data_IF_788868385117
#
_entry.id   IF_788868385117
#
_cell.length_a   1.000
_cell.length_b   1.000
_cell.length_c   1.000
_cell.angle_alpha   90.00
_cell.angle_beta   90.00
_cell.angle_gamma   90.00
#
_symmetry.space_group_name_H-M   'P 1'
#
loop_
_entity.id
_entity.type
_entity.pdbx_description
1 polymer ?
#
# COMPACT_ATOMS: atom_id res chain seq x y z
N UNK A 1 21.58 23.51 -58.66
CA UNK A 1 22.55 22.75 -57.56
C UNK A 1 21.19 22.73 -56.04
N UNK A 2 21.77 21.98 -55.36
CA UNK A 2 20.69 21.57 -54.36
C UNK A 2 19.99 22.20 -53.21
N UNK A 3 19.13 22.68 -53.40
CA UNK A 3 18.37 23.47 -52.06
C UNK A 3 18.14 22.09 -50.74
N UNK A 4 18.83 22.28 -50.03
CA UNK A 4 19.20 21.97 -48.38
C UNK A 4 17.89 22.15 -47.87
N UNK A 5 16.68 21.81 -47.94
CA UNK A 5 15.48 22.00 -47.13
C UNK A 5 16.03 21.50 -45.41
N UNK A 6 15.81 23.14 -45.24
CA UNK A 6 15.76 23.13 -43.67
C UNK A 6 15.34 22.02 -42.78
N UNK A 7 15.82 21.27 -42.48
CA UNK A 7 15.13 20.24 -41.67
C UNK A 7 14.13 21.11 -40.06
N UNK A 8 12.93 20.92 -40.40
CA UNK A 8 11.73 21.53 -39.34
C UNK A 8 12.29 20.41 -37.75
N UNK A 9 12.83 21.86 -37.10
CA UNK A 9 13.57 21.47 -35.87
C UNK A 9 12.22 20.84 -35.30
N UNK A 10 10.84 20.95 -35.17
CA UNK A 10 9.99 20.68 -34.91
C UNK A 10 9.88 18.63 -34.86
N UNK A 11 10.05 18.72 -36.32
CA UNK A 11 9.89 17.41 -36.97
C UNK A 11 10.65 16.63 -36.44
N UNK A 12 12.23 16.82 -36.30
CA UNK A 12 13.34 16.14 -35.58
C UNK A 12 13.45 16.13 -34.01
N UNK A 13 12.44 17.00 -33.34
CA UNK A 13 12.26 16.57 -31.94
C UNK A 13 10.93 15.78 -31.74
N UNK A 14 10.16 15.61 -32.34
CA UNK A 14 9.18 14.57 -32.43
C UNK A 14 9.89 13.36 -32.59
N UNK A 15 10.64 12.87 -33.80
CA UNK A 15 11.47 11.97 -33.97
C UNK A 15 12.41 11.35 -33.30
N UNK A 16 13.11 12.43 -32.30
CA UNK A 16 14.07 12.34 -31.55
C UNK A 16 13.41 11.65 -30.11
N UNK A 17 11.68 12.26 -30.01
CA UNK A 17 11.13 11.72 -29.24
C UNK A 17 10.25 10.45 -29.34
N UNK A 18 10.06 9.80 -30.09
CA UNK A 18 9.97 8.74 -30.67
C UNK A 18 10.71 7.64 -30.81
N UNK A 19 12.15 8.11 -30.77
CA UNK A 19 13.30 6.90 -30.76
C UNK A 19 13.53 6.93 -29.09
N UNK A 20 12.96 8.08 -28.11
CA UNK A 20 13.78 7.97 -26.48
C UNK A 20 12.58 6.62 -26.33
N UNK A 21 11.57 7.08 -26.90
CA UNK A 21 9.95 5.88 -26.79
C UNK A 21 10.21 4.75 -26.66
N UNK A 22 10.70 4.28 -27.92
CA UNK A 22 11.23 2.73 -28.34
C UNK A 22 12.35 2.34 -27.41
N UNK A 23 13.10 3.09 -26.92
CA UNK A 23 13.72 2.83 -25.52
C UNK A 23 13.63 2.53 -24.36
N UNK A 24 12.42 2.91 -24.24
CA UNK A 24 11.95 2.97 -22.91
C UNK A 24 12.16 4.44 -22.15
N UNK A 25 12.66 5.80 -23.02
CA UNK A 25 13.26 6.86 -21.93
C UNK A 25 12.11 7.71 -22.30
N UNK A 26 10.80 7.27 -22.16
CA UNK A 26 9.65 7.94 -21.83
C UNK A 26 9.91 9.60 -21.03
N UNK A 27 10.59 9.85 -20.20
CA UNK A 27 10.55 11.09 -19.70
C UNK A 27 11.60 12.70 -20.51
N UNK A 28 12.34 11.55 -20.99
CA UNK A 28 13.13 12.31 -22.08
C UNK A 28 12.57 12.12 -23.22
N UNK A 29 11.79 11.30 -23.95
CA UNK A 29 10.78 11.60 -24.97
C UNK A 29 9.50 12.87 -24.79
N UNK A 30 9.23 12.75 -23.54
CA UNK A 30 8.36 13.76 -22.90
C UNK A 30 9.13 15.09 -23.53
N UNK A 31 10.03 15.52 -22.16
CA UNK A 31 10.93 16.65 -22.31
C UNK A 31 11.19 17.19 -23.86
N UNK A 32 11.36 16.37 -24.76
CA UNK A 32 11.71 16.77 -26.47
C UNK A 32 10.93 17.30 -26.84
N UNK A 33 9.11 16.73 -26.70
CA UNK A 33 8.58 17.42 -27.01
C UNK A 33 7.37 18.26 -26.34
N UNK A 34 7.56 18.40 -25.27
CA UNK A 34 7.16 19.91 -24.24
C UNK A 34 8.43 21.14 -24.79
N UNK A 35 9.32 20.81 -25.34
CA UNK A 35 10.07 21.92 -26.50
C UNK A 35 9.79 22.43 -27.33
N UNK A 36 8.87 21.59 -27.91
CA UNK A 36 8.59 22.14 -29.21
C UNK A 36 7.11 23.24 -28.78
N UNK A 37 6.28 22.93 -27.57
CA UNK A 37 5.87 24.47 -27.55
C UNK A 37 6.27 25.85 -27.18
N UNK A 38 7.36 25.26 -26.63
CA UNK A 38 8.89 26.66 -25.98
C UNK A 38 9.38 27.03 -27.56
N UNK A 39 9.63 26.36 -28.30
CA UNK A 39 9.91 26.67 -29.70
C UNK A 39 9.03 27.07 -30.70
N UNK A 40 8.02 26.89 -30.83
CA UNK A 40 7.21 27.51 -31.61
C UNK A 40 5.45 27.85 -31.15
N UNK A 41 5.60 28.94 -30.12
CA UNK A 41 3.94 29.07 -29.21
C UNK A 41 3.05 29.86 -30.19
N UNK A 42 3.23 29.82 -31.33
CA UNK A 42 2.50 30.60 -32.04
C UNK A 42 2.06 29.81 -33.25
N UNK A 43 3.10 28.94 -33.39
CA UNK A 43 2.50 27.87 -34.79
C UNK A 43 1.51 26.68 -33.80
N UNK A 44 0.38 26.67 -34.25
CA UNK A 44 -0.79 25.88 -33.81
C UNK A 44 -0.55 24.05 -34.57
N UNK A 45 -0.15 24.54 -36.11
CA UNK A 45 -0.07 22.83 -36.17
C UNK A 45 1.12 21.88 -35.59
N UNK A 46 2.18 22.57 -35.50
CA UNK A 46 3.13 22.25 -34.49
C UNK A 46 2.89 21.84 -33.11
N UNK A 47 2.08 22.55 -32.30
CA UNK A 47 1.94 22.58 -30.99
C UNK A 47 0.88 21.35 -31.26
N UNK A 48 0.21 21.12 -32.18
CA UNK A 48 -0.91 20.06 -32.12
C UNK A 48 -0.39 18.64 -32.62
N UNK A 49 0.82 18.99 -33.75
CA UNK A 49 1.19 17.31 -33.95
C UNK A 49 2.30 16.88 -32.71
N UNK A 50 3.01 17.96 -31.94
CA UNK A 50 3.51 17.59 -30.80
C UNK A 50 2.86 17.00 -29.42
N UNK A 51 1.22 17.51 -29.46
CA UNK A 51 0.35 16.71 -28.62
C UNK A 51 0.26 15.45 -28.97
N UNK A 52 -0.34 15.22 -30.49
CA UNK A 52 -0.14 13.82 -31.14
C UNK A 52 0.94 13.62 -30.70
N UNK A 53 2.10 13.58 -31.04
CA UNK A 53 3.34 12.73 -30.30
C UNK A 53 3.10 12.30 -28.61
N UNK A 54 3.08 13.02 -27.77
CA UNK A 54 2.80 13.53 -26.56
C UNK A 54 1.94 12.22 -26.23
N UNK A 55 0.60 11.95 -26.86
CA UNK A 55 -0.52 11.21 -25.89
C UNK A 55 0.17 9.75 -26.96
N UNK A 56 0.91 9.20 -27.87
CA UNK A 56 1.64 8.09 -28.46
C UNK A 56 2.60 7.76 -27.26
N UNK A 57 3.16 8.54 -26.60
CA UNK A 57 4.51 8.60 -25.67
C UNK A 57 4.09 8.02 -24.13
N UNK A 58 2.94 8.67 -24.04
CA UNK A 58 2.16 8.34 -22.51
C UNK A 58 1.16 6.82 -22.99
N UNK A 59 0.78 6.46 -24.48
CA UNK A 59 0.13 5.34 -24.27
C UNK A 59 1.32 4.49 -24.30
N UNK A 60 2.30 4.24 -24.48
CA UNK A 60 3.66 3.06 -24.54
C UNK A 60 3.94 2.71 -23.20
N UNK A 61 3.99 4.37 -22.54
CA UNK A 61 4.56 4.21 -21.24
C UNK A 61 3.53 3.57 -19.97
N UNK A 62 2.30 3.89 -20.38
CA UNK A 62 0.99 3.48 -19.58
C UNK A 62 0.69 1.75 -20.13
N UNK A 63 1.03 1.67 -21.06
CA UNK A 63 1.39 -0.04 -21.32
C UNK A 63 2.13 -0.56 -20.69
N UNK A 64 3.82 -0.18 -20.64
CA UNK A 64 5.06 -0.84 -19.80
C UNK A 64 4.08 -0.89 -18.27
N UNK A 65 3.97 0.12 -17.73
CA UNK A 65 3.66 -0.06 -16.37
C UNK A 65 2.73 -0.98 -16.70
N UNK A 66 1.49 -1.13 -17.09
CA UNK A 66 0.53 -2.31 -17.14
C UNK A 66 1.22 -3.62 -16.70
N UNK A 67 2.13 -3.74 -18.03
CA UNK A 67 2.39 -5.13 -18.07
C UNK A 67 3.62 -5.45 -16.84
N UNK A 68 4.26 -4.31 -16.42
CA UNK A 68 4.83 -4.56 -15.42
C UNK A 68 3.71 -4.93 -14.18
N UNK A 69 3.13 -4.63 -13.82
CA UNK A 69 1.87 -4.56 -13.14
C UNK A 69 1.56 -6.03 -13.11
N UNK A 70 0.91 -5.88 -14.21
CA UNK A 70 0.51 -7.30 -14.05
C UNK A 70 1.38 -8.32 -14.11
N UNK A 71 2.53 -8.82 -14.55
CA UNK A 71 3.46 -9.42 -14.28
C UNK A 71 3.91 -9.83 -12.40
N UNK A 72 4.22 -8.67 -11.64
CA UNK A 72 4.05 -8.40 -10.16
C UNK A 72 3.58 -9.46 -9.60
N UNK A 73 2.09 -8.84 -9.97
CA UNK A 73 0.69 -9.57 -9.53
C UNK A 73 0.95 -11.03 -9.50
N UNK A 74 0.54 -11.37 -10.68
CA UNK A 74 0.84 -12.94 -10.77
C UNK A 74 1.78 -13.62 -9.95
N UNK A 75 2.75 -12.95 -9.59
CA UNK A 75 4.24 -13.58 -8.74
C UNK A 75 3.39 -13.83 -7.19
N UNK A 76 2.92 -12.29 -6.51
CA UNK A 76 2.42 -12.28 -5.30
C UNK A 76 1.17 -13.13 -5.34
N UNK A 77 0.47 -13.14 -5.99
CA UNK A 77 -0.78 -14.12 -5.98
C UNK A 77 -0.49 -15.82 -6.36
N UNK A 78 0.51 -15.59 -6.26
CA UNK A 78 1.12 -16.78 -5.92
C UNK A 78 1.97 -16.81 -5.01
N UNK A 79 2.05 -16.32 -4.08
CA UNK A 79 2.90 -16.06 -2.61
C UNK A 79 1.45 -16.12 -1.65
N UNK A 80 0.46 -15.59 -1.41
CA UNK A 80 -0.78 -15.45 -0.62
C UNK A 80 -1.13 -17.18 -0.33
N UNK A 81 -1.68 -17.66 -0.79
CA UNK A 81 -1.88 -19.10 -0.46
C UNK A 81 -1.31 -19.35 0.78
N UNK A 82 0.24 -19.12 0.69
CA UNK A 82 1.32 -19.85 1.58
C UNK A 82 0.96 -19.07 2.84
N UNK A 83 1.60 -17.70 2.56
CA UNK A 83 1.21 -16.64 3.71
C UNK A 83 -0.06 -16.99 4.33
N UNK A 84 -1.28 -17.18 3.80
CA UNK A 84 -2.75 -17.37 4.53
C UNK A 84 -2.87 -18.43 5.28
N UNK A 85 -1.89 -19.32 4.56
CA UNK A 85 -2.36 -21.17 5.30
C UNK A 85 -2.89 -20.51 6.78
N UNK A 86 -2.09 -20.24 7.56
CA UNK A 86 -2.85 -20.22 8.81
C UNK A 86 -3.60 -18.97 9.82
N UNK A 87 -4.03 -18.17 8.72
CA UNK A 87 -4.61 -17.24 8.69
C UNK A 87 -6.52 -17.60 8.21
N UNK A 88 -7.78 -17.01 9.09
CA UNK A 88 -8.87 -17.65 8.65
C UNK A 88 -9.56 -16.39 8.52
N UNK A 89 -10.26 -15.98 7.34
CA UNK A 89 -10.69 -14.56 7.04
C UNK A 89 -12.08 -14.25 7.56
N UNK A 90 -12.58 -13.37 8.63
CA UNK A 90 -13.64 -13.18 9.29
C UNK A 90 -14.31 -11.68 8.87
N UNK A 91 -15.27 -11.94 8.54
CA UNK A 91 -16.32 -10.81 8.41
C UNK A 91 -17.85 -11.33 8.79
N UNK A 92 -18.39 -10.35 9.80
CA UNK A 92 -19.73 -10.40 10.09
C UNK A 92 -20.11 -9.37 9.12
N UNK A 93 -20.78 -9.50 8.42
CA UNK A 93 -21.88 -8.90 6.33
C UNK A 93 -23.17 -8.44 7.26
N UNK A 94 -23.34 -8.72 8.24
CA UNK A 94 -24.66 -7.92 8.61
C UNK A 94 -24.24 -6.62 9.35
N UNK A 95 -23.10 -6.60 9.67
CA UNK A 95 -22.71 -5.53 10.74
C UNK A 95 -21.45 -4.22 10.09
N UNK A 96 -20.31 -5.44 9.14
CA UNK A 96 -18.96 -4.81 9.19
C UNK A 96 -18.82 -4.64 7.65
N UNK A 97 -18.87 -3.53 7.44
CA UNK A 97 -18.43 -3.55 5.93
C UNK A 97 -16.82 -3.95 5.04
N UNK A 98 -15.95 -4.18 6.60
CA UNK A 98 -14.61 -4.95 6.24
C UNK A 98 -14.59 -6.07 7.21
N UNK A 99 -13.90 -6.86 6.51
CA UNK A 99 -12.99 -8.08 6.76
C UNK A 99 -11.64 -8.18 7.18
N UNK A 100 -11.47 -9.11 8.21
CA UNK A 100 -9.77 -9.10 8.69
C UNK A 100 -9.80 -10.55 8.53
N UNK A 101 -8.17 -10.97 8.39
CA UNK A 101 -7.65 -11.81 8.63
C UNK A 101 -7.09 -12.64 9.74
N UNK A 102 -7.48 -13.29 10.74
CA UNK A 102 -6.98 -13.29 12.09
C UNK A 102 -6.45 -14.72 12.08
N UNK A 103 -5.04 -15.05 12.49
CA UNK A 103 -4.59 -16.04 12.84
C UNK A 103 -5.30 -17.09 13.36
N UNK A 104 -5.59 -18.75 13.49
CA UNK A 104 -6.08 -19.63 14.22
C UNK A 104 -5.81 -20.02 15.04
N UNK A 105 -5.18 -19.41 15.75
CA UNK A 105 -4.73 -19.71 16.87
C UNK A 105 -5.26 -18.15 17.89
N UNK A 106 -5.89 -17.40 17.30
CA UNK A 106 -6.54 -16.24 17.94
C UNK A 106 -8.06 -16.61 17.19
N UNK A 107 -8.79 -17.25 16.99
CA UNK A 107 -9.74 -17.42 16.32
C UNK A 107 -10.42 -18.50 17.44
N UNK A 108 -9.80 -19.13 17.59
CA UNK A 108 -10.32 -20.89 18.71
C UNK A 108 -10.27 -19.88 20.15
N UNK A 109 -10.82 -19.53 20.81
CA UNK A 109 -11.28 -18.76 22.05
C UNK A 109 -11.27 -19.47 23.18
N UNK A 110 -10.92 -20.84 23.48
CA UNK A 110 -10.53 -22.06 24.86
C UNK A 110 -8.90 -21.33 24.76
N UNK A 111 -8.02 -20.54 24.57
CA UNK A 111 -6.72 -20.28 25.03
C UNK A 111 -6.58 -18.89 25.90
N UNK A 112 -7.78 -18.03 25.03
CA UNK A 112 -6.95 -16.65 25.24
C UNK A 112 -8.14 -15.93 25.73
N UNK A 113 -9.41 -16.99 26.82
CA UNK A 113 -9.84 -16.31 27.81
C UNK A 113 -8.97 -15.77 29.51
N UNK A 114 -9.05 -14.50 29.87
CA UNK A 114 -8.61 -14.21 31.02
C UNK A 114 -7.48 -13.36 31.13
N UNK A 115 -6.52 -13.60 29.83
CA UNK A 115 -4.89 -13.59 29.76
C UNK A 115 -4.81 -11.93 29.08
N UNK A 116 -3.76 -11.29 29.18
CA UNK A 116 -2.97 -10.46 28.55
C UNK A 116 -2.62 -10.90 27.34
N UNK A 117 -2.58 -10.64 25.96
CA UNK A 117 -2.25 -10.70 24.76
C UNK A 117 -2.51 -9.66 23.97
N UNK A 118 -1.64 -9.75 22.70
CA UNK A 118 -1.50 -9.29 21.71
C UNK A 118 -1.88 -9.88 20.72
N UNK A 119 -3.53 -9.31 19.87
CA UNK A 119 -3.71 -10.23 18.12
C UNK A 119 -3.45 -8.95 16.89
N UNK A 120 -2.65 -9.46 16.44
CA UNK A 120 -2.68 -8.90 14.95
C UNK A 120 -3.77 -9.61 13.95
N UNK A 121 -4.55 -8.55 13.33
CA UNK A 121 -5.34 -8.53 11.71
C UNK A 121 -5.21 -7.88 10.94
N UNK A 122 -5.21 -8.06 9.72
CA UNK A 122 -5.10 -7.18 8.57
C UNK A 122 -6.43 -7.63 7.71
N UNK A 123 -7.04 -7.08 7.22
CA UNK A 123 -7.85 -6.69 5.59
C UNK A 123 -7.56 -7.06 4.76
N UNK A 124 -8.43 -7.06 3.67
CA UNK A 124 -8.05 -7.75 2.04
C UNK A 124 -7.11 -6.34 1.39
N UNK A 125 -6.82 -5.15 1.66
CA UNK A 125 -6.04 -3.91 1.44
C UNK A 125 -4.48 -4.07 2.05
N UNK A 126 -4.76 -5.28 3.34
CA UNK A 126 -3.32 -5.53 3.40
C UNK A 126 -2.89 -4.01 4.84
N UNK A 127 -3.53 -3.19 4.71
CA UNK A 127 -4.14 -2.15 5.94
C UNK A 127 -4.37 -3.14 7.70
N UNK A 128 -3.07 -3.30 8.36
CA UNK A 128 -2.94 -3.90 9.36
C UNK A 128 -3.37 -3.22 11.00
N UNK A 129 -4.02 -3.62 12.01
CA UNK A 129 -4.21 -3.28 13.11
C UNK A 129 -3.57 -4.75 14.24
N UNK A 130 -2.88 -4.04 15.43
CA UNK A 130 -2.60 -4.40 16.39
C UNK A 130 -3.38 -4.44 17.39
N UNK A 131 -4.20 -5.38 18.13
CA UNK A 131 -5.36 -4.97 19.29
C UNK A 131 -4.73 -5.71 20.48
N UNK A 132 -4.42 -4.90 21.56
CA UNK A 132 -3.83 -5.01 22.74
C UNK A 132 -5.40 -5.68 23.59
N UNK A 133 -5.25 -6.79 24.34
CA UNK A 133 -6.10 -7.29 25.31
C UNK A 133 -5.22 -7.38 26.63
N UNK A 134 -6.11 -6.66 27.22
CA UNK A 134 -5.66 -6.56 29.25
C UNK A 134 -6.88 -6.91 29.66
N UNK A 135 -6.38 -8.15 30.84
CA UNK A 135 -7.44 -8.78 31.63
C UNK A 135 -6.73 -8.78 32.76
N UNK A 136 -7.40 -8.20 33.87
CA UNK A 136 -6.89 -7.99 35.11
C UNK A 136 -7.62 -8.27 36.52
N UNK A 137 -7.81 -8.22 38.02
CA UNK A 137 -8.61 -7.59 38.85
C UNK A 137 -8.64 -6.36 39.08
N UNK A 138 -7.87 -5.67 38.74
CA UNK A 138 -7.53 -4.04 38.26
C UNK A 138 -7.41 -3.23 36.96
N UNK A 139 -8.13 -1.88 36.79
CA UNK A 139 -7.83 -0.95 35.78
C UNK A 139 -6.44 -0.58 35.70
N UNK A 140 -5.87 -0.70 34.43
CA UNK A 140 -4.69 0.23 34.18
C UNK A 140 -4.68 1.73 33.27
N UNK A 141 -5.44 1.35 32.22
CA UNK A 141 -6.39 2.80 31.83
C UNK A 141 -5.29 2.76 30.09
N UNK A 142 -4.92 1.84 29.57
CA UNK A 142 -3.78 1.68 28.81
C UNK A 142 -4.21 2.54 27.58
N UNK A 143 -3.43 3.23 26.83
CA UNK A 143 -3.21 3.55 25.69
C UNK A 143 -2.34 3.88 24.87
N UNK A 144 -1.00 3.08 24.79
CA UNK A 144 0.41 2.74 24.23
C UNK A 144 0.76 1.38 24.45
N UNK A 145 1.35 0.82 23.74
CA UNK A 145 2.14 -0.65 23.71
C UNK A 145 3.64 -0.54 23.80
N UNK A 146 4.55 -0.88 24.61
CA UNK A 146 5.75 -0.61 24.42
C UNK A 146 6.47 -2.31 24.43
N UNK A 147 7.29 -2.18 23.66
CA UNK A 147 7.90 -3.57 23.32
C UNK A 147 9.28 -3.36 23.91
N UNK A 148 10.01 -4.11 24.91
CA UNK A 148 11.26 -4.08 25.27
C UNK A 148 12.45 -5.71 25.10
N UNK A 149 13.49 -5.18 24.46
CA UNK A 149 13.96 -6.11 24.44
C UNK A 149 15.03 -6.61 25.50
N UNK A 150 15.79 -7.41 25.56
CA UNK A 150 16.86 -7.63 26.46
C UNK A 150 17.90 -6.75 27.01
N UNK A 151 18.39 -6.49 25.97
CA UNK A 151 19.28 -4.97 25.81
C UNK A 151 19.05 -3.98 26.54
N UNK A 152 17.41 -3.43 26.96
CA UNK A 152 17.24 -2.36 27.10
C UNK A 152 16.72 -1.42 26.03
N UNK A 153 16.95 -1.61 25.24
CA UNK A 153 16.31 -0.91 23.76
C UNK A 153 14.71 -1.18 23.77
N UNK A 154 13.75 -0.07 23.12
CA UNK A 154 12.65 -0.29 23.08
C UNK A 154 12.06 0.80 21.92
N UNK A 155 10.91 0.09 21.58
CA UNK A 155 10.27 0.63 20.80
C UNK A 155 8.53 1.19 21.56
N UNK A 156 8.12 2.01 21.14
CA UNK A 156 6.39 2.86 21.99
C UNK A 156 5.48 3.06 20.77
N UNK A 157 4.56 2.37 20.81
CA UNK A 157 3.28 2.79 20.09
C UNK A 157 2.80 4.38 20.57
N UNK A 158 2.24 5.45 19.66
CA UNK A 158 1.62 6.52 19.84
C UNK A 158 0.33 5.86 20.82
N UNK A 159 0.18 7.06 21.23
CA UNK A 159 -1.28 7.16 22.04
C UNK A 159 -2.85 6.79 20.91
N UNK A 160 -3.10 6.02 21.81
CA UNK A 160 -5.06 5.71 20.97
C UNK A 160 -5.52 6.19 22.71
N UNK A 161 -6.77 7.50 22.12
CA UNK A 161 -7.10 8.02 23.44
C UNK A 161 -8.29 7.00 23.42
N UNK A 162 -9.13 6.98 24.46
CA UNK A 162 -10.03 6.24 25.27
C UNK A 162 -11.30 6.66 23.92
N UNK A 163 -11.82 6.62 23.20
CA UNK A 163 -12.86 7.05 22.31
C UNK A 163 -13.99 6.32 22.29
N UNK A 164 -14.13 4.95 22.93
CA UNK A 164 -15.37 4.07 22.78
C UNK A 164 -15.20 3.60 21.74
N UNK A 165 -13.98 3.36 20.39
CA UNK A 165 -14.19 3.25 19.31
C UNK A 165 -13.12 2.28 19.40
N UNK A 166 -11.78 2.87 19.28
CA UNK A 166 -10.38 1.70 19.17
C UNK A 166 -9.65 1.83 20.27
N UNK A 167 -10.25 2.23 21.53
CA UNK A 167 -9.87 2.47 22.79
C UNK A 167 -11.48 1.97 23.85
N UNK A 168 -11.21 1.11 24.29
CA UNK A 168 -12.70 0.67 25.07
C UNK A 168 -12.32 -0.24 26.29
N UNK A 169 -13.35 -0.13 27.56
CA UNK A 169 -13.22 -0.56 28.42
C UNK A 169 -14.30 -0.83 29.37
N UNK A 170 -14.80 -2.49 29.74
CA UNK A 170 -15.76 -3.07 30.81
C UNK A 170 -15.37 -3.29 31.27
N UNK A 171 -16.08 -4.10 32.37
CA UNK A 171 -16.21 -4.93 34.06
C UNK A 171 -17.12 -5.80 33.20
N UNK A 172 -16.52 -6.89 33.83
CA UNK A 172 -17.23 -8.41 33.79
C UNK A 172 -16.93 -9.09 35.25
N UNK A 173 -18.00 -9.35 35.97
CA UNK A 173 -17.17 -9.56 37.12
C UNK A 173 -16.74 -8.96 38.13
N UNK A 174 -15.39 -9.69 37.79
CA UNK A 174 -14.53 -9.38 39.31
C UNK A 174 -12.77 -9.07 38.29
N UNK A 175 -13.40 -9.34 36.69
CA UNK A 175 -12.31 -8.61 35.69
C UNK A 175 -12.50 -7.05 34.97
N UNK A 176 -11.60 -6.18 35.09
CA UNK A 176 -11.21 -5.11 34.25
C UNK A 176 -10.99 -6.05 32.98
N UNK A 177 -11.73 -5.51 31.73
CA UNK A 177 -11.03 -5.42 30.77
C UNK A 177 -10.49 -4.22 29.90
N UNK A 178 -9.26 -4.50 28.85
CA UNK A 178 -9.22 -3.10 28.01
C UNK A 178 -8.63 -3.54 26.90
N UNK A 179 -9.73 -3.21 25.74
CA UNK A 179 -9.35 -3.08 24.72
C UNK A 179 -8.68 -2.24 23.69
N UNK A 180 -7.64 -2.29 23.34
CA UNK A 180 -6.88 -0.90 22.40
C UNK A 180 -6.54 -1.66 21.26
N UNK A 181 -6.69 -0.78 19.94
CA UNK A 181 -6.94 -1.17 18.72
C UNK A 181 -5.72 0.27 18.08
N UNK A 182 -4.52 -0.96 17.43
CA UNK A 182 -3.41 -0.08 17.10
C UNK A 182 -3.14 0.49 15.50
N UNK A 183 -4.01 0.94 14.66
CA UNK A 183 -3.52 0.67 13.75
C UNK A 183 -2.20 0.97 13.26
N UNK A 184 -1.94 1.07 12.12
CA UNK A 184 -0.32 1.02 11.49
C UNK A 184 0.38 1.88 11.75
N UNK A 185 -0.50 3.51 11.54
CA UNK A 185 0.03 4.51 12.03
C UNK A 185 0.34 4.99 14.10
N UNK A 186 -0.49 4.23 14.30
CA UNK A 186 -0.44 4.47 15.84
C UNK A 186 0.39 3.78 16.32
N UNK A 187 1.13 1.98 15.49
CA UNK A 187 2.21 1.64 15.46
C UNK A 187 3.82 1.97 16.19
N UNK A 188 3.77 2.65 15.41
CA UNK A 188 5.06 3.57 15.50
C UNK A 188 6.61 2.92 15.28
N UNK A 189 6.59 1.95 14.09
CA UNK A 189 7.15 0.79 13.61
C UNK A 189 7.54 -0.22 15.35
N UNK A 190 7.05 -0.41 15.50
CA UNK A 190 6.75 -1.48 16.37
C UNK A 190 6.96 -2.98 16.01
N UNK A 191 6.36 -2.82 14.82
CA UNK A 191 6.69 -4.33 14.54
C UNK A 191 7.83 -4.07 13.67
N UNK A 192 7.98 -3.50 12.90
CA UNK A 192 9.76 -3.37 13.01
C UNK A 192 10.83 -3.67 13.86
N UNK A 193 10.12 -3.31 15.16
CA UNK A 193 11.55 -3.61 16.49
C UNK A 193 11.33 -4.96 16.46
N UNK A 194 9.49 -5.35 16.39
CA UNK A 194 9.03 -6.88 17.07
C UNK A 194 10.30 -7.52 15.75
N UNK A 195 9.86 -7.42 14.56
CA UNK A 195 10.99 -8.11 13.40
C UNK A 195 12.85 -8.30 13.80
N UNK A 196 13.14 -7.02 14.16
CA UNK A 196 14.56 -6.61 14.47
C UNK A 196 14.75 -7.34 15.55
N UNK A 197 14.22 -8.20 16.83
CA UNK A 197 14.47 -8.41 17.84
C UNK A 197 13.35 -10.13 17.93
N UNK A 198 13.38 -10.29 16.41
CA UNK A 198 12.61 -11.71 16.51
C UNK A 198 13.39 -13.16 17.30
N UNK A 199 14.39 -13.00 17.61
CA UNK A 199 15.07 -13.87 18.04
C UNK A 199 15.22 -13.56 19.54
N UNK A 200 14.60 -12.83 20.50
CA UNK A 200 15.12 -12.34 21.55
C UNK A 200 13.78 -11.99 22.39
N UNK A 201 14.01 -12.10 23.87
CA UNK A 201 12.91 -12.35 24.39
C UNK A 201 12.34 -11.10 25.17
N UNK A 202 11.48 -10.60 24.09
CA UNK A 202 11.09 -9.42 24.24
C UNK A 202 9.63 -9.14 25.38
N UNK A 203 9.32 -8.38 26.19
CA UNK A 203 8.54 -8.04 27.04
C UNK A 203 7.64 -7.01 26.10
N UNK A 204 6.55 -7.10 26.54
CA UNK A 204 5.19 -6.23 26.04
C UNK A 204 4.83 -5.44 27.47
N UNK A 205 4.72 -4.29 27.67
CA UNK A 205 4.55 -3.13 28.50
C UNK A 205 2.95 -2.50 28.18
N UNK A 206 1.92 -2.75 28.74
CA UNK A 206 1.01 -1.52 28.69
C UNK A 206 1.40 -0.39 29.32
N UNK A 207 0.99 0.62 28.69
CA UNK A 207 1.27 2.01 29.38
C UNK A 207 0.26 2.88 29.07
N UNK A 208 -0.65 2.98 30.65
CA UNK A 208 -1.39 3.62 30.76
C UNK A 208 -1.47 4.73 31.88
N UNK A 209 -2.49 4.71 32.99
CA UNK A 209 -2.41 5.29 34.09
C UNK A 209 -1.34 4.44 35.41
N UNK A 210 -1.72 3.33 34.92
CA UNK A 210 -1.05 2.55 35.74
C UNK A 210 -0.06 1.28 34.59
N UNK A 211 1.57 1.10 34.82
CA UNK A 211 1.96 -0.26 33.71
C UNK A 211 1.60 -1.35 33.73
N UNK A 212 1.69 -2.64 33.21
CA UNK A 212 1.62 -3.65 33.22
C UNK A 212 2.15 -4.15 31.90
N UNK A 213 3.35 -5.35 32.77
CA UNK A 213 4.58 -6.03 31.88
C UNK A 213 4.58 -7.46 31.92
N UNK A 214 4.39 -7.82 30.67
CA UNK A 214 4.35 -9.92 30.60
C UNK A 214 4.91 -10.16 28.93
N UNK A 215 5.61 -11.60 29.58
CA UNK A 215 6.65 -11.59 28.38
C UNK A 215 5.92 -11.60 26.99
N UNK A 216 6.74 -11.52 26.05
CA UNK A 216 5.86 -12.04 24.31
C UNK A 216 6.23 -13.10 24.41
N UNK A 217 5.40 -14.30 24.31
CA UNK A 217 5.59 -15.42 23.86
C UNK A 217 6.33 -15.85 22.64
N UNK A 218 7.36 -16.78 22.16
CA UNK A 218 7.63 -16.64 20.95
C UNK A 218 7.09 -17.14 19.43
N UNK A 219 5.92 -17.88 20.28
CA UNK A 219 4.56 -18.11 19.59
C UNK A 219 3.89 -17.32 19.08
N UNK A 220 3.33 -15.99 19.51
CA UNK A 220 2.77 -14.69 19.31
C UNK A 220 3.57 -13.99 18.71
N UNK A 221 4.94 -13.92 19.01
CA UNK A 221 5.69 -13.06 18.47
C UNK A 221 6.02 -13.59 16.27
N UNK A 222 5.93 -14.59 16.90
CA UNK A 222 5.64 -15.48 15.06
C UNK A 222 4.55 -15.04 14.77
N UNK A 223 3.25 -15.12 15.47
CA UNK A 223 1.79 -14.84 14.54
C UNK A 223 1.92 -13.28 14.36
N UNK A 224 2.77 -12.69 15.12
CA UNK A 224 2.78 -11.12 14.47
C UNK A 224 3.42 -10.88 13.85
N UNK A 225 4.49 -11.60 13.10
CA UNK A 225 5.14 -11.35 12.53
C UNK A 225 5.09 -11.97 10.56
N UNK A 226 4.13 -13.44 10.95
CA UNK A 226 3.84 -13.68 10.30
C UNK A 226 2.55 -13.19 9.13
N UNK A 227 1.67 -12.55 10.37
CA UNK A 227 0.43 -11.45 10.11
C UNK A 227 0.82 -10.18 9.46
N UNK A 228 1.82 -9.54 9.88
CA UNK A 228 2.74 -8.33 9.03
C UNK A 228 3.36 -8.76 7.26
N UNK A 229 3.78 -10.13 7.71
CA UNK A 229 3.87 -11.04 6.07
C UNK A 229 3.09 -10.74 4.87
N UNK A 230 1.90 -11.53 5.60
CA UNK A 230 0.98 -11.31 5.07
C UNK A 230 0.12 -10.34 4.58
N UNK A 231 0.07 -9.12 5.15
CA UNK A 231 -0.53 -7.66 5.02
C UNK A 231 0.41 -7.18 4.01
N UNK A 232 1.52 -7.28 3.84
CA UNK A 232 2.84 -6.97 2.84
C UNK A 232 2.21 -7.48 1.29
N UNK A 233 2.02 -8.57 1.36
CA UNK A 233 1.83 -9.90 0.26
C UNK A 233 -0.11 -9.05 -0.13
N UNK A 234 -1.22 -8.86 0.82
CA UNK A 234 -1.95 -8.51 0.29
C UNK A 234 -2.08 -6.64 0.18
N UNK A 235 -1.27 -5.78 0.54
CA UNK A 235 -0.86 -4.63 0.29
C UNK A 235 -0.47 -3.92 -1.01
N UNK A 236 0.55 -5.21 -1.65
CA UNK A 236 1.17 -5.38 -3.37
C UNK A 236 -0.20 -5.38 -3.57
N UNK A 237 -0.52 -6.79 -3.69
CA UNK A 237 -1.79 -7.14 -4.43
C UNK A 237 -2.68 -5.89 -4.98
N UNK A 238 -3.29 -5.18 -3.45
CA UNK A 238 -3.44 -4.40 -4.08
C UNK A 238 -3.89 -3.36 -4.61
N UNK A 239 -2.15 -2.43 -3.98
CA UNK A 239 -1.47 -1.47 -4.62
C UNK A 239 -1.74 -1.92 -6.48
N UNK A 240 -1.10 -3.52 -6.79
CA UNK A 240 -0.65 -3.29 -8.25
C UNK A 240 -2.00 -3.59 -9.08
N UNK A 241 -3.22 -3.99 -8.32
CA UNK A 241 -4.35 -4.15 -9.17
C UNK A 241 -5.05 -2.14 -9.52
N UNK A 242 -4.61 -1.69 -8.19
CA UNK A 242 -4.59 -0.29 -8.71
C UNK A 242 -4.35 0.36 -9.42
N UNK A 243 -2.97 0.37 -9.58
CA UNK A 243 -1.90 0.37 -10.63
C UNK A 243 -2.52 0.12 -11.98
N UNK A 244 -2.88 -0.95 -12.16
CA UNK A 244 -3.08 -1.62 -13.69
C UNK A 244 -4.44 -0.78 -13.92
N UNK A 245 -5.41 -0.64 -13.12
CA UNK A 245 -6.68 -0.14 -13.27
C UNK A 245 -6.46 1.24 -13.79
N UNK A 246 -6.11 1.49 -12.84
CA UNK A 246 -5.21 3.32 -13.56
C UNK A 246 -4.72 3.35 -14.89
N UNK A 247 -3.55 2.47 -15.19
CA UNK A 247 -3.34 2.74 -16.22
C UNK A 247 -4.04 2.38 -17.20
N UNK A 248 -5.20 1.34 -17.43
CA UNK A 248 -6.05 0.91 -18.04
C UNK A 248 -6.99 2.02 -18.52
N UNK A 249 -6.94 2.67 -17.41
CA UNK A 249 -8.49 4.38 -17.94
C UNK A 249 -7.96 4.63 -18.78
N UNK A 250 -6.27 5.12 -18.76
CA UNK A 250 -5.82 5.84 -19.27
C UNK A 250 -5.13 5.65 -20.26
N UNK A 251 -4.78 4.69 -20.40
CA UNK A 251 -4.44 4.15 -21.94
C UNK A 251 -5.88 3.70 -22.79
N UNK A 252 -6.97 3.73 -22.11
CA UNK A 252 -8.55 3.74 -22.86
C UNK A 252 -9.03 5.77 -23.66
N UNK A 253 -8.36 6.28 -22.64
CA UNK A 253 -8.94 7.96 -22.46
C UNK A 253 -7.73 8.43 -24.06
N UNK A 254 -6.15 7.89 -23.89
CA UNK A 254 -5.17 8.29 -24.97
C UNK A 254 -5.40 7.60 -25.99
N UNK A 255 -6.15 6.84 -25.69
CA UNK A 255 -6.53 5.95 -27.43
C UNK A 255 -7.75 6.80 -28.08
N UNK A 256 -8.62 6.89 -27.19
CA UNK A 256 -9.84 7.93 -27.77
C UNK A 256 -9.20 9.00 -28.42
N UNK A 257 -8.42 9.69 -27.56
CA UNK A 257 -7.63 11.46 -27.76
C UNK A 257 -6.75 11.15 -29.57
N UNK A 258 -5.98 9.84 -29.45
CA UNK A 258 -5.17 9.70 -30.75
C UNK A 258 -6.48 9.57 -31.64
N UNK A 259 -7.18 8.88 -31.70
CA UNK A 259 -8.64 8.66 -33.03
C UNK A 259 -8.89 9.78 -33.33
N UNK A 260 -9.09 10.60 -32.03
CA UNK A 260 -10.15 12.18 -32.26
C UNK A 260 -8.78 13.03 -33.03
N UNK A 261 -7.58 12.78 -32.85
CA UNK A 261 -6.69 13.75 -33.69
C UNK A 261 -6.69 12.70 -35.24
N UNK A 262 -6.38 11.72 -34.91
CA UNK A 262 -6.20 10.84 -36.55
C UNK A 262 -7.32 11.20 -36.90
N UNK A 263 -8.83 11.24 -37.23
CA UNK A 263 -10.26 11.27 -37.51
C UNK A 263 -10.25 13.18 -38.13
N UNK A 264 -9.90 13.99 -37.44
CA UNK A 264 -9.66 15.24 -37.99
C UNK A 264 -8.61 15.92 -38.72
N UNK A 265 -7.56 15.24 -38.69
CA UNK A 265 -6.57 15.54 -39.98
C UNK A 265 -6.91 14.67 -41.11
N UNK A 266 -7.79 13.47 -41.21
CA UNK A 266 -8.19 12.99 -42.23
C UNK A 266 -9.57 13.46 -42.96
N UNK A 267 -10.68 14.58 -42.01
CA UNK A 267 -10.89 15.22 -42.60
C UNK A 267 -10.69 16.76 -43.86
N UNK A 268 -9.83 17.18 -42.77
CA UNK A 268 -9.07 18.34 -43.24
C UNK A 268 -8.05 18.44 -44.33
N UNK A 269 -7.73 16.95 -45.17
CA UNK A 269 -7.12 16.52 -46.18
C UNK A 269 -7.89 15.76 -47.45
N UNK A 270 -9.06 16.00 -47.44
CA UNK A 270 -10.20 15.55 -48.06
C UNK A 270 -11.13 17.65 -48.65
#
# INVERSE_FOLDING_TARGET
MSACKKQDKSELLITQAKEAAAKQEFQKAKLLIDSIRILYPDDYHKIQKGRHALYEVELGEQKRNRYYCDSVLKIRQADFPQKQKNFTYQQNTAIESVGYYVHNEHVFHGNNTQRCYLQFKTDNEGRYFLTSYYCNTYPIEHSKIRLVAPDGSYCESLEVPNDGALNYRFRDDNLYYEIVCFNQKKLNKLMEFAHLHKDDNLKVVLVGKRKHQYPLRSKDLQIMLDGMELSFVLSDIHRLLEESRLSQAKIQYLKQRIEQVDSTTKKSSR
#
